data_IF_420047040136
#
_entry.id   IF_420047040136
#
_cell.length_a   1.000
_cell.length_b   1.000
_cell.length_c   1.000
_cell.angle_alpha   90.00
_cell.angle_beta   90.00
_cell.angle_gamma   90.00
#
_symmetry.space_group_name_H-M   'P 1'
#
loop_
_entity.id
_entity.type
_entity.pdbx_description
1 polymer ?
#
# COMPACT_ATOMS: atom_id res chain seq x y z
N UNK A 1 -12.31 -25.26 -4.03
CA UNK A 1 -12.34 -23.68 -4.47
C UNK A 1 -11.46 -23.54 -5.50
N UNK A 2 -12.10 -22.69 -6.46
CA UNK A 2 -11.21 -22.75 -7.80
C UNK A 2 -9.97 -21.77 -7.36
N UNK A 3 -10.24 -20.51 -6.80
CA UNK A 3 -8.86 -19.74 -6.55
C UNK A 3 -8.92 -19.73 -4.81
N UNK A 4 -7.72 -19.92 -4.81
CA UNK A 4 -6.73 -20.44 -3.33
C UNK A 4 -6.59 -18.94 -2.77
N UNK A 5 -5.89 -18.58 -3.43
CA UNK A 5 -5.86 -16.78 -2.42
C UNK A 5 -5.01 -15.78 -3.35
N UNK A 6 -5.28 -14.52 -2.96
CA UNK A 6 -4.48 -13.04 -4.08
C UNK A 6 -3.12 -13.51 -3.87
N UNK A 7 -2.38 -13.44 -4.97
CA UNK A 7 -1.19 -13.68 -5.42
C UNK A 7 -0.42 -12.40 -4.94
N UNK A 8 -0.81 -11.41 -6.17
CA UNK A 8 -0.52 -10.32 -5.97
C UNK A 8 -0.90 -8.78 -6.27
N UNK A 9 -1.18 -7.71 -6.01
CA UNK A 9 -1.50 -6.56 -6.33
C UNK A 9 -0.65 -5.47 -7.10
N UNK A 10 -1.12 -5.11 -8.00
CA UNK A 10 -0.10 -3.70 -8.24
C UNK A 10 -0.85 -2.42 -8.29
N UNK A 11 0.08 -1.63 -8.30
CA UNK A 11 -0.37 -0.19 -8.57
C UNK A 11 -0.06 0.40 -9.48
N UNK A 12 0.00 1.52 -10.46
CA UNK A 12 0.61 1.85 -11.60
C UNK A 12 1.44 3.31 -10.75
N UNK A 13 2.46 3.70 -11.59
CA UNK A 13 3.56 4.11 -11.03
C UNK A 13 3.98 5.36 -12.23
N UNK A 14 4.45 6.68 -12.27
CA UNK A 14 5.02 7.00 -13.17
C UNK A 14 6.67 7.54 -12.98
N UNK A 15 6.90 7.23 -12.05
CA UNK A 15 8.65 6.89 -11.73
C UNK A 15 9.06 5.95 -10.79
N UNK A 16 9.37 4.80 -10.95
CA UNK A 16 9.94 3.69 -10.30
C UNK A 16 10.59 3.66 -9.61
N UNK A 17 11.66 4.76 -9.58
CA UNK A 17 12.76 4.93 -8.63
C UNK A 17 11.93 6.03 -7.37
N UNK A 18 11.00 7.08 -7.65
CA UNK A 18 10.66 7.83 -6.72
C UNK A 18 9.33 6.53 -5.59
N UNK A 19 9.18 5.97 -6.70
CA UNK A 19 8.06 4.93 -5.81
C UNK A 19 8.55 3.89 -4.95
N UNK A 20 9.60 3.15 -5.63
CA UNK A 20 10.19 2.18 -5.13
C UNK A 20 10.83 3.10 -3.28
N UNK A 21 11.42 3.95 -3.46
CA UNK A 21 11.78 4.36 -2.36
C UNK A 21 10.59 5.03 -1.31
N UNK A 22 9.85 5.30 -1.67
CA UNK A 22 8.51 5.38 -1.09
C UNK A 22 8.23 4.18 -0.33
N UNK A 23 7.90 2.98 -1.54
CA UNK A 23 7.50 2.03 -0.61
C UNK A 23 8.45 0.76 0.49
N UNK A 24 9.69 1.22 0.02
CA UNK A 24 10.77 0.38 0.19
C UNK A 24 11.33 1.13 1.57
N UNK A 25 11.56 2.64 1.58
CA UNK A 25 12.18 3.31 2.97
C UNK A 25 11.26 3.63 3.39
N UNK A 26 10.14 4.41 3.00
CA UNK A 26 9.50 5.29 3.35
C UNK A 26 8.35 4.33 4.47
N UNK A 27 7.45 3.45 3.83
CA UNK A 27 6.52 2.29 4.34
C UNK A 27 7.51 1.13 4.97
N UNK A 28 8.16 0.97 4.42
CA UNK A 28 9.11 -0.04 5.31
C UNK A 28 8.75 -1.48 4.28
N UNK A 29 8.40 -1.83 3.45
CA UNK A 29 8.15 -2.84 3.11
C UNK A 29 9.88 -3.56 2.31
N UNK A 30 9.59 -4.50 2.41
CA UNK A 30 10.80 -5.38 2.41
C UNK A 30 10.75 -5.74 0.35
N UNK A 31 11.88 -5.15 -0.36
CA UNK A 31 11.96 -5.75 -1.52
C UNK A 31 12.20 -6.89 -2.28
N UNK A 32 11.61 -7.34 -2.89
CA UNK A 32 11.90 -8.76 -2.92
C UNK A 32 12.08 -9.04 -4.78
N UNK A 33 11.89 -7.73 -5.77
CA UNK A 33 12.15 -7.79 -7.15
C UNK A 33 12.75 -6.49 -6.81
N UNK A 34 13.50 -6.54 -8.34
CA UNK A 34 13.83 -5.34 -8.89
C UNK A 34 13.66 -4.90 -10.07
N UNK A 35 14.33 -4.05 -10.52
CA UNK A 35 14.52 -3.53 -12.35
C UNK A 35 13.03 -3.03 -12.85
N UNK A 36 12.81 -3.56 -13.63
CA UNK A 36 11.32 -2.72 -14.41
C UNK A 36 10.04 -3.42 -13.85
N UNK A 37 9.89 -4.67 -12.99
CA UNK A 37 8.96 -4.47 -12.70
C UNK A 37 9.41 -5.01 -10.32
N UNK A 38 9.65 -4.08 -9.96
CA UNK A 38 9.98 -3.69 -8.83
C UNK A 38 8.73 -4.36 -7.59
N UNK A 39 9.06 -5.57 -6.66
CA UNK A 39 8.08 -5.98 -5.83
C UNK A 39 8.41 -6.34 -4.19
N UNK A 40 7.46 -5.59 -3.85
CA UNK A 40 8.00 -5.75 -2.23
C UNK A 40 6.61 -7.17 -1.49
N UNK A 41 7.03 -7.37 -0.46
CA UNK A 41 6.49 -8.32 0.42
C UNK A 41 5.51 -7.45 1.03
N UNK A 42 4.37 -8.09 0.83
CA UNK A 42 3.07 -7.27 1.86
C UNK A 42 2.47 -8.87 2.59
N UNK A 43 2.88 -9.99 2.72
CA UNK A 43 2.78 -10.60 3.53
C UNK A 43 2.93 -12.12 3.20
N UNK A 44 2.62 -13.45 3.67
CA UNK A 44 3.14 -14.70 3.15
C UNK A 44 2.25 -15.24 1.88
N UNK A 45 2.82 -15.15 1.16
CA UNK A 45 2.75 -15.80 -0.45
C UNK A 45 1.88 -14.61 -1.25
N UNK A 46 2.18 -12.82 -0.82
CA UNK A 46 1.68 -12.07 -1.39
C UNK A 46 2.39 -10.89 -1.88
N UNK A 47 2.10 -10.09 -2.34
CA UNK A 47 3.41 -9.11 -2.94
C UNK A 47 2.15 -7.97 -3.65
N UNK A 48 3.18 -6.65 -3.75
CA UNK A 48 2.79 -5.60 -4.56
C UNK A 48 3.83 -5.40 -5.27
N UNK A 49 3.95 -5.02 -6.55
CA UNK A 49 3.89 -4.63 -7.82
C UNK A 49 3.81 -3.25 -8.59
N UNK A 50 5.25 -2.52 -8.28
CA UNK A 50 5.13 -1.11 -9.08
C UNK A 50 5.30 -1.23 -10.52
N UNK A 51 4.25 -0.77 -11.68
CA UNK A 51 4.08 -1.29 -12.64
C UNK A 51 4.16 0.48 -13.42
N UNK A 52 4.91 0.56 -14.11
CA UNK A 52 5.23 2.06 -15.00
C UNK A 52 4.59 1.64 -16.43
N UNK A 53 3.25 1.64 -16.62
CA UNK A 53 2.39 1.52 -18.07
C UNK A 53 3.25 1.64 -18.98
N UNK A 54 4.19 2.72 -18.83
CA UNK A 54 5.19 3.06 -20.64
C UNK A 54 5.57 1.77 -20.71
N UNK A 55 6.11 1.11 -19.73
CA UNK A 55 6.80 -0.17 -19.72
C UNK A 55 6.06 -1.35 -20.34
N UNK A 56 5.21 -1.08 -20.66
CA UNK A 56 4.45 -2.28 -21.37
C UNK A 56 3.96 -1.32 -22.79
N UNK A 57 4.06 -0.25 -22.61
CA UNK A 57 3.56 0.36 -24.18
C UNK A 57 2.42 1.11 -23.78
N UNK A 58 1.74 1.17 -22.36
CA UNK A 58 0.47 2.35 -22.48
C UNK A 58 0.56 3.38 -21.84
N UNK A 59 -0.07 4.17 -21.81
CA UNK A 59 -0.12 5.14 -20.84
C UNK A 59 -0.72 5.52 -19.29
N UNK A 60 -0.18 5.95 -18.45
CA UNK A 60 -1.00 6.05 -17.14
C UNK A 60 -2.11 6.75 -17.07
N UNK A 61 -3.73 6.13 -16.84
CA UNK A 61 -4.71 6.48 -16.92
C UNK A 61 -5.11 7.15 -15.64
N UNK A 62 -4.39 7.28 -14.75
CA UNK A 62 -4.76 7.61 -13.27
C UNK A 62 -4.06 6.34 -12.34
N UNK A 63 -4.41 6.91 -11.01
CA UNK A 63 -3.98 5.75 -10.03
C UNK A 63 -4.86 4.90 -9.43
N UNK A 64 -5.01 4.17 -8.64
CA UNK A 64 -5.58 2.95 -7.79
C UNK A 64 -6.60 3.61 -7.31
N UNK A 65 -7.87 3.93 -7.16
CA UNK A 65 -8.53 4.57 -6.33
C UNK A 65 -9.27 4.02 -5.27
N UNK A 66 -9.23 2.80 -5.04
CA UNK A 66 -9.15 2.05 -4.23
C UNK A 66 -7.96 1.60 -3.05
N UNK A 67 -8.57 1.92 -2.05
CA UNK A 67 -7.44 1.55 -0.82
C UNK A 67 -6.65 0.17 -1.09
N UNK A 68 -5.56 -0.24 -0.67
CA UNK A 68 -4.81 -1.06 -0.25
C UNK A 68 -4.33 -1.18 1.31
N UNK A 69 -5.56 -1.94 2.31
CA UNK A 69 -5.10 -1.77 3.39
C UNK A 69 -4.03 -2.58 3.83
N UNK A 70 -3.27 -1.89 4.61
CA UNK A 70 -1.96 -2.46 5.03
C UNK A 70 -1.96 -2.58 6.73
N UNK A 71 -1.81 -3.80 7.22
CA UNK A 71 -1.90 -3.77 8.37
C UNK A 71 -0.63 -3.22 9.29
N UNK A 72 -1.23 -3.04 10.40
CA UNK A 72 0.09 -2.30 11.71
C UNK A 72 -0.19 -2.67 12.75
N UNK A 73 0.54 -2.80 13.69
CA UNK A 73 0.11 -3.07 14.88
C UNK A 73 -0.06 -2.26 15.68
N UNK A 74 -0.49 -0.59 15.62
CA UNK A 74 -0.90 0.76 15.92
C UNK A 74 -1.07 1.52 15.13
N UNK A 75 -2.16 2.38 14.32
CA UNK A 75 -2.79 2.86 13.51
C UNK A 75 -2.32 4.11 13.53
N UNK A 76 -2.16 4.76 15.18
CA UNK A 76 -2.42 5.91 15.56
C UNK A 76 -0.60 5.98 15.66
N UNK A 77 -0.31 4.87 15.81
CA UNK A 77 1.26 4.96 16.39
C UNK A 77 1.96 4.97 14.84
N UNK A 78 1.79 4.12 14.03
CA UNK A 78 2.43 4.19 12.62
C UNK A 78 2.44 5.42 12.04
N UNK A 79 1.06 6.17 12.14
CA UNK A 79 0.34 7.19 11.41
C UNK A 79 1.22 8.58 11.65
N UNK A 80 1.53 8.69 12.97
CA UNK A 80 2.91 9.29 13.76
C UNK A 80 3.94 9.57 13.03
N UNK A 81 4.58 7.94 12.96
CA UNK A 81 5.69 7.79 12.51
C UNK A 81 5.87 8.44 10.69
N UNK A 82 4.76 7.51 10.05
CA UNK A 82 4.57 8.08 8.80
C UNK A 82 4.63 9.23 8.22
N UNK A 83 4.07 10.32 9.57
CA UNK A 83 3.80 12.00 9.35
C UNK A 83 5.11 12.52 9.59
N UNK A 84 5.61 12.05 10.13
CA UNK A 84 7.10 12.62 10.52
C UNK A 84 8.16 12.23 9.11
N UNK A 85 7.62 11.33 8.25
CA UNK A 85 8.84 11.31 6.98
C UNK A 85 8.07 11.46 6.17
N UNK A 86 6.84 12.82 6.50
CA UNK A 86 6.17 13.51 5.14
C UNK A 86 4.85 13.07 4.56
N UNK A 87 4.32 12.02 5.17
CA UNK A 87 3.17 11.46 4.44
C UNK A 87 2.01 12.27 5.06
N UNK A 88 1.10 12.87 4.13
CA UNK A 88 0.44 13.24 4.38
C UNK A 88 -0.96 12.61 4.47
N UNK A 89 -1.90 12.54 5.35
CA UNK A 89 -3.01 12.06 5.96
C UNK A 89 -4.64 12.38 4.94
N UNK A 90 -4.84 12.10 4.69
CA UNK A 90 -6.73 12.34 4.46
C UNK A 90 -7.52 12.13 5.17
N UNK A 91 -7.75 13.14 6.12
CA UNK A 91 -8.70 13.00 7.85
C UNK A 91 -8.10 12.72 8.77
N UNK A 92 -8.83 12.28 9.75
CA UNK A 92 -8.92 11.75 10.44
C UNK A 92 -9.02 10.28 10.42
N UNK A 93 -8.46 9.82 11.35
CA UNK A 93 -8.19 7.84 11.69
C UNK A 93 -9.66 7.79 12.00
N UNK A 94 -9.72 6.93 11.62
CA UNK A 94 -11.62 6.24 11.46
C UNK A 94 -11.31 5.38 12.03
N UNK A 95 -12.45 5.01 13.18
CA UNK A 95 -12.57 3.98 14.05
C UNK A 95 -14.10 3.41 13.88
N UNK A 96 -14.37 2.08 12.87
CA UNK A 96 -15.68 1.38 12.61
C UNK A 96 -16.49 0.91 14.01
N UNK A 97 -15.82 0.96 15.04
CA UNK A 97 -16.12 -0.23 16.09
C UNK A 97 -15.67 -1.54 16.23
N UNK A 98 -14.46 -1.81 15.34
CA UNK A 98 -14.02 -3.03 15.24
C UNK A 98 -12.77 -2.97 14.48
N UNK A 99 -12.84 -1.54 13.68
CA UNK A 99 -11.26 -1.83 13.14
C UNK A 99 -11.07 -0.23 12.91
N UNK A 100 -9.87 0.18 13.18
CA UNK A 100 -9.26 1.71 13.01
C UNK A 100 -8.34 1.50 11.43
N UNK A 101 -8.28 2.74 10.66
CA UNK A 101 -7.77 3.00 9.66
C UNK A 101 -7.58 4.44 9.62
N UNK A 102 -6.47 4.75 8.53
CA UNK A 102 -5.83 5.74 8.45
C UNK A 102 -5.73 5.67 6.63
N UNK A 103 -6.03 7.00 6.03
CA UNK A 103 -6.10 6.66 4.58
C UNK A 103 -4.74 8.02 4.30
N UNK A 104 -4.44 7.47 3.27
CA UNK A 104 -3.14 7.93 2.74
C UNK A 104 -2.67 8.05 0.96
N UNK A 105 -1.93 8.55 0.85
CA UNK A 105 -1.82 8.06 -1.07
C UNK A 105 -0.33 8.40 -1.64
N UNK A 106 0.42 7.33 -2.25
CA UNK A 106 1.31 7.48 -2.74
C UNK A 106 2.02 8.60 -3.61
N UNK A 107 2.82 8.33 -3.69
CA UNK A 107 3.47 9.86 -5.25
C UNK A 107 2.65 10.43 -6.28
N UNK A 108 2.13 8.86 -6.77
CA UNK A 108 0.90 9.01 -8.06
C UNK A 108 -0.48 9.05 -7.92
N UNK A 109 -0.55 9.22 -6.38
CA UNK A 109 -2.27 9.06 -5.69
C UNK A 109 -3.04 8.03 -6.04
N UNK A 110 -2.12 6.94 -5.64
CA UNK A 110 -2.59 5.41 -5.44
C UNK A 110 -2.80 5.86 -4.16
N UNK A 111 -4.25 4.98 -3.41
CA UNK A 111 -4.73 4.83 -2.18
C UNK A 111 -4.50 4.05 -1.22
N UNK A 112 -3.83 4.47 -0.25
CA UNK A 112 -3.81 3.02 0.89
C UNK A 112 -4.24 3.52 1.75
N UNK A 113 -4.15 2.56 2.83
CA UNK A 113 -5.02 2.46 4.41
C UNK A 113 -3.62 2.18 5.30
N UNK A 114 -3.22 2.68 6.08
CA UNK A 114 -3.14 1.82 7.37
C UNK A 114 -4.16 1.26 8.10
N UNK A 115 -3.89 -0.02 8.30
CA UNK A 115 -5.62 -0.84 9.04
C UNK A 115 -4.94 -1.85 10.39
N UNK A 116 -6.08 -1.57 11.22
CA UNK A 116 -5.81 -2.63 11.97
C UNK A 116 -7.21 -3.18 12.40
N UNK A 117 -7.68 -4.49 12.54
CA UNK A 117 -8.56 -5.00 13.39
C UNK A 117 -8.34 -5.29 14.52
N UNK A 118 -8.75 -4.62 15.66
CA UNK A 118 -8.79 -5.26 17.14
C UNK A 118 -10.02 -5.82 18.05
N UNK A 119 -10.88 -6.15 17.31
CA UNK A 119 -12.16 -6.81 17.95
C UNK A 119 -11.81 -8.26 16.73
N UNK A 120 -12.55 -9.23 17.59
CA UNK A 120 -12.53 -11.08 16.85
C UNK A 120 -13.66 -10.79 15.54
N UNK A 121 -13.28 -11.69 14.54
CA UNK A 121 -14.14 -11.99 13.47
C UNK A 121 -15.64 -12.64 13.84
N UNK A 122 -16.15 -12.73 13.72
CA UNK A 122 -17.46 -12.93 13.94
C UNK A 122 -17.18 -14.40 13.37
N UNK A 123 -17.67 -15.87 13.71
CA UNK A 123 -17.69 -16.72 12.99
C UNK A 123 -18.90 -17.38 12.85
#
# INVERSE_FOLDING_TARGET
>A
MIVERVDFVSVPVTDLERSTAVYRDTLGLEQIGEGMWPEFQLGENVSLYLLDPTNMGQSFIGPHPSPIALRVADVEEARGELETKGIVFAGDTFDTGVCRMAHFSDPDGNVLMLHRRYAPHES
#
